data_IF_225477784297
#
_entry.id   IF_225477784297
#
_cell.length_a   1.000
_cell.length_b   1.000
_cell.length_c   1.000
_cell.angle_alpha   90.00
_cell.angle_beta   90.00
_cell.angle_gamma   90.00
#
_symmetry.space_group_name_H-M   'P 1'
#
loop_
_entity.id
_entity.type
_entity.pdbx_description
1 polymer ?
#
# COMPACT_ATOMS: atom_id res chain seq x y z
N UNK A 1 -2.07 -7.22 67.43
CA UNK A 1 -3.36 -6.84 67.99
C UNK A 1 -3.52 -6.71 66.56
N UNK A 2 -5.34 -6.84 66.03
CA UNK A 2 -5.86 -7.18 65.21
C UNK A 2 -6.75 -5.58 65.63
N UNK A 3 -6.69 -4.44 64.18
CA UNK A 3 -8.51 -3.92 63.98
C UNK A 3 -8.35 -3.78 62.58
N UNK A 4 -9.47 -4.65 62.23
CA UNK A 4 -10.02 -3.88 60.83
C UNK A 4 -10.87 -3.09 61.06
N UNK A 5 -11.78 -2.22 60.32
CA UNK A 5 -13.23 -2.02 60.21
C UNK A 5 -12.64 -1.02 58.94
N UNK A 6 -13.40 -0.31 58.36
CA UNK A 6 -14.41 -1.08 57.57
C UNK A 6 -15.00 -0.02 56.05
N UNK A 7 -15.44 -1.01 55.09
CA UNK A 7 -15.77 -0.62 53.49
C UNK A 7 -16.17 0.87 53.81
N UNK A 8 -16.36 1.31 52.22
CA UNK A 8 -17.43 2.46 51.47
C UNK A 8 -16.91 2.05 50.35
N UNK A 9 -17.44 2.00 49.17
CA UNK A 9 -18.52 2.11 48.26
C UNK A 9 -18.07 3.09 46.51
N UNK A 10 -17.77 2.60 45.92
CA UNK A 10 -18.46 3.13 44.53
C UNK A 10 -18.26 4.54 44.04
N UNK A 11 -17.45 4.51 43.21
CA UNK A 11 -17.14 6.25 42.12
C UNK A 11 -16.60 5.46 40.76
N UNK A 12 -17.45 4.95 39.73
CA UNK A 12 -17.42 4.92 38.74
C UNK A 12 -16.11 6.13 37.99
N UNK A 13 -15.62 5.78 37.38
CA UNK A 13 -14.57 6.89 37.01
C UNK A 13 -15.20 7.21 35.53
N UNK A 14 -15.16 8.26 35.29
CA UNK A 14 -16.23 8.57 34.45
C UNK A 14 -15.58 8.41 33.00
N UNK A 15 -16.77 8.24 31.91
CA UNK A 15 -16.25 7.56 30.49
C UNK A 15 -15.69 8.52 29.83
N UNK A 16 -14.73 8.96 29.25
CA UNK A 16 -14.20 9.85 28.40
C UNK A 16 -15.05 9.96 27.15
N UNK A 17 -16.32 10.70 27.36
CA UNK A 17 -16.67 11.30 25.99
C UNK A 17 -15.46 12.13 25.20
N UNK A 18 -15.31 11.29 24.55
CA UNK A 18 -14.47 12.47 23.43
C UNK A 18 -15.17 13.45 22.53
N UNK A 19 -15.15 14.52 23.38
CA UNK A 19 -15.83 15.85 22.48
C UNK A 19 -15.40 15.85 21.00
N UNK A 20 -16.23 16.11 20.45
CA UNK A 20 -16.06 16.04 18.90
C UNK A 20 -15.11 17.84 18.21
N UNK A 21 -14.70 18.25 19.32
CA UNK A 21 -13.89 19.89 19.05
C UNK A 21 -12.06 19.37 19.10
N UNK A 22 -11.62 18.32 19.55
CA UNK A 22 -10.12 18.28 19.23
C UNK A 22 -9.62 17.18 18.26
N UNK A 23 -10.37 17.30 17.02
CA UNK A 23 -9.67 16.52 15.81
C UNK A 23 -9.10 18.14 15.36
N UNK A 24 -8.50 18.84 15.61
CA UNK A 24 -7.79 20.28 14.85
C UNK A 24 -7.02 20.84 15.75
N UNK A 25 -6.18 19.34 16.43
CA UNK A 25 -4.38 19.37 16.91
C UNK A 25 -4.01 19.65 15.83
N UNK A 26 -3.40 20.53 14.90
CA UNK A 26 -2.27 20.57 13.94
C UNK A 26 -1.35 19.93 14.10
N UNK A 27 -0.74 18.45 13.43
CA UNK A 27 0.46 18.25 14.00
C UNK A 27 0.93 18.66 12.06
N UNK A 28 1.86 19.80 12.23
CA UNK A 28 2.24 20.59 10.96
C UNK A 28 3.31 18.92 11.04
N UNK A 29 2.96 18.03 9.71
CA UNK A 29 3.36 16.85 8.89
C UNK A 29 3.43 18.17 7.72
N UNK A 30 4.27 19.13 7.67
CA UNK A 30 4.72 19.44 5.90
C UNK A 30 5.86 18.31 6.03
N UNK A 31 5.49 18.10 4.24
CA UNK A 31 6.17 17.64 3.43
C UNK A 31 6.08 16.03 3.67
N UNK A 32 4.56 15.21 3.42
CA UNK A 32 4.76 14.00 2.95
C UNK A 32 5.91 14.21 1.44
N UNK A 33 6.95 13.06 1.58
CA UNK A 33 7.50 12.67 0.46
C UNK A 33 6.56 11.43 0.31
N UNK A 34 5.89 11.33 -0.49
CA UNK A 34 4.81 10.78 -1.15
C UNK A 34 5.28 9.58 -2.12
N UNK A 35 5.61 8.66 -1.93
CA UNK A 35 6.80 7.19 -1.83
C UNK A 35 5.72 6.42 -3.56
N UNK A 36 4.54 7.08 -3.40
CA UNK A 36 3.16 6.61 -4.00
C UNK A 36 2.15 6.83 -4.22
N UNK A 37 1.02 6.92 -4.94
CA UNK A 37 -0.32 7.06 -5.03
C UNK A 37 -0.75 6.21 -5.29
N UNK A 38 -2.63 5.74 -5.34
CA UNK A 38 -3.56 5.66 -6.09
C UNK A 38 -5.03 6.21 -6.46
N UNK A 39 -5.15 6.49 -7.34
CA UNK A 39 -6.21 7.97 -7.67
C UNK A 39 -6.11 8.78 -7.24
N UNK A 40 -4.78 9.16 -7.36
CA UNK A 40 -4.61 11.39 -6.64
C UNK A 40 -4.55 11.04 -4.67
N UNK A 41 -4.07 9.50 -4.64
CA UNK A 41 -4.84 9.19 -2.84
C UNK A 41 -3.39 8.92 -2.50
N UNK A 42 -2.59 9.39 -1.45
CA UNK A 42 -1.23 8.82 -0.91
C UNK A 42 -1.57 7.63 -0.35
N UNK A 43 -0.59 6.38 -1.00
CA UNK A 43 -0.70 5.14 -0.50
C UNK A 43 -0.05 5.16 1.20
N UNK A 44 0.99 5.88 1.67
CA UNK A 44 1.12 5.91 2.94
C UNK A 44 0.37 6.76 3.82
N UNK A 45 -0.73 7.80 3.32
CA UNK A 45 -1.18 8.97 4.53
C UNK A 45 -2.98 8.88 3.71
N UNK A 46 -3.27 8.48 3.04
CA UNK A 46 -4.36 8.36 2.28
C UNK A 46 -4.75 10.09 2.49
N UNK A 47 -4.23 10.77 2.21
CA UNK A 47 -4.15 12.17 2.00
C UNK A 47 -4.59 12.52 0.04
N UNK A 48 -5.52 13.44 -0.35
CA UNK A 48 -5.39 13.52 -1.90
C UNK A 48 -4.45 14.19 -2.22
N UNK A 49 -3.41 14.54 -3.00
CA UNK A 49 -2.72 14.86 -3.68
C UNK A 49 -2.72 16.07 -4.32
N UNK A 50 -1.95 17.32 -4.31
CA UNK A 50 -2.37 18.21 -5.48
C UNK A 50 -2.22 17.96 -6.64
N UNK A 51 -0.51 17.35 -6.76
CA UNK A 51 -0.22 16.99 -8.03
C UNK A 51 0.35 15.20 -8.03
N UNK A 52 -0.28 15.32 -8.88
CA UNK A 52 0.42 13.46 -8.94
C UNK A 52 2.05 13.01 -9.88
N UNK A 53 2.69 13.04 -8.86
CA UNK A 53 4.10 12.93 -8.91
C UNK A 53 4.23 11.63 -9.35
N UNK A 54 5.62 11.46 -10.07
CA UNK A 54 5.99 9.92 -10.46
C UNK A 54 5.48 9.02 -11.79
N UNK A 55 5.70 8.28 -11.88
CA UNK A 55 5.50 7.10 -13.25
C UNK A 55 4.00 6.43 -12.89
N UNK A 56 4.01 6.30 -14.07
CA UNK A 56 2.20 5.89 -13.81
C UNK A 56 2.79 3.69 -14.10
N UNK A 57 1.83 2.74 -13.20
CA UNK A 57 2.15 1.28 -12.99
C UNK A 57 0.77 0.70 -14.11
N UNK A 58 0.30 1.60 -15.13
CA UNK A 58 -0.87 1.28 -15.51
C UNK A 58 -1.21 -0.33 -16.27
N UNK A 59 0.05 -0.76 -16.37
CA UNK A 59 0.10 -2.44 -16.88
C UNK A 59 -0.74 -3.08 -15.71
N UNK A 60 -0.02 -2.63 -14.20
CA UNK A 60 -0.52 -3.49 -13.14
C UNK A 60 -2.03 -2.62 -12.88
N UNK A 61 -2.11 -1.62 -12.84
CA UNK A 61 -3.31 -1.51 -12.34
C UNK A 61 -3.71 0.54 -12.78
N UNK A 62 -4.53 0.55 -12.77
CA UNK A 62 -4.82 1.68 -13.38
C UNK A 62 -5.11 2.95 -12.11
N UNK A 63 -4.24 4.01 -12.29
CA UNK A 63 -4.29 4.91 -11.25
C UNK A 63 -3.05 4.67 -10.19
N UNK A 64 -2.78 3.89 -10.48
CA UNK A 64 -1.55 3.58 -9.77
C UNK A 64 -0.20 4.19 -9.95
N UNK A 65 0.65 4.49 -8.99
CA UNK A 65 2.06 5.57 -9.32
C UNK A 65 3.14 5.63 -8.43
N UNK A 66 4.11 5.51 -8.80
CA UNK A 66 5.55 5.52 -7.99
C UNK A 66 6.35 6.69 -8.47
N UNK A 67 6.91 7.11 -7.29
CA UNK A 67 8.20 8.01 -7.66
C UNK A 67 9.33 7.53 -8.18
N UNK A 68 9.97 7.97 -9.00
CA UNK A 68 11.48 7.54 -9.50
C UNK A 68 12.07 6.48 -8.29
N UNK A 69 12.09 7.66 -7.09
CA UNK A 69 13.24 7.17 -6.07
C UNK A 69 12.28 5.81 -5.20
N UNK A 70 11.62 5.73 -5.43
CA UNK A 70 10.31 4.81 -4.85
C UNK A 70 11.11 3.57 -5.71
N UNK A 71 10.79 3.45 -7.04
CA UNK A 71 10.85 2.82 -8.11
C UNK A 71 12.36 1.87 -8.35
N UNK A 72 13.28 2.80 -7.95
CA UNK A 72 14.45 2.31 -7.93
C UNK A 72 14.66 1.72 -6.58
N UNK A 73 14.34 2.06 -5.62
CA UNK A 73 14.65 1.33 -4.23
C UNK A 73 13.81 0.10 -4.26
N UNK A 74 12.73 0.10 -4.76
CA UNK A 74 12.04 -1.48 -5.01
C UNK A 74 12.75 -2.30 -6.19
N UNK A 75 13.29 -1.73 -7.10
CA UNK A 75 14.04 -2.59 -8.13
C UNK A 75 15.67 -3.31 -7.35
N UNK A 76 16.14 -2.50 -6.63
CA UNK A 76 17.23 -3.20 -5.79
C UNK A 76 17.14 -4.02 -4.73
N UNK A 77 15.95 -3.96 -4.40
CA UNK A 77 15.14 -4.96 -3.51
C UNK A 77 14.90 -6.32 -4.09
N UNK A 78 14.64 -6.23 -4.88
CA UNK A 78 14.16 -7.60 -6.04
C UNK A 78 15.26 -8.17 -6.53
N UNK A 79 16.10 -6.89 -7.23
CA UNK A 79 17.10 -7.69 -7.49
C UNK A 79 18.57 -8.19 -6.52
N UNK A 80 18.46 -7.66 -5.41
CA UNK A 80 19.02 -8.19 -4.25
C UNK A 80 18.63 -9.63 -3.70
N UNK A 81 17.18 -9.72 -3.69
CA UNK A 81 16.21 -10.85 -3.53
C UNK A 81 16.89 -11.97 -4.45
N UNK A 82 16.39 -11.28 -5.74
CA UNK A 82 16.81 -12.74 -6.73
C UNK A 82 18.29 -12.93 -7.09
N UNK A 83 19.21 -12.31 -6.45
CA UNK A 83 20.72 -12.58 -6.27
C UNK A 83 20.74 -13.74 -5.30
N UNK A 84 20.29 -13.08 -4.07
CA UNK A 84 20.58 -14.31 -2.96
C UNK A 84 19.52 -15.43 -3.14
N UNK A 85 18.66 -15.54 -3.87
CA UNK A 85 18.19 -17.19 -4.33
C UNK A 85 18.88 -17.64 -5.96
N UNK A 86 19.78 -16.80 -6.34
CA UNK A 86 20.15 -17.38 -7.82
C UNK A 86 19.03 -17.23 -8.61
N UNK A 87 18.79 -16.58 -8.29
CA UNK A 87 17.64 -16.73 -9.69
C UNK A 87 17.65 -15.41 -10.63
N UNK A 88 17.25 -15.24 -12.44
CA UNK A 88 17.08 -14.37 -12.81
C UNK A 88 15.27 -14.21 -13.16
N UNK A 89 15.44 -12.84 -13.80
CA UNK A 89 14.05 -12.55 -14.36
C UNK A 89 13.98 -13.09 -15.88
N UNK A 90 13.28 -13.76 -16.03
CA UNK A 90 13.48 -14.40 -17.71
C UNK A 90 12.04 -13.61 -17.85
N UNK A 91 11.96 -12.73 -19.07
CA UNK A 91 10.96 -12.48 -20.30
C UNK A 91 10.45 -12.61 -21.24
N UNK A 92 9.46 -13.76 -21.22
CA UNK A 92 8.62 -14.82 -22.13
C UNK A 92 7.62 -14.22 -23.11
N UNK A 93 7.78 -14.50 -24.33
CA UNK A 93 6.58 -14.00 -25.06
C UNK A 93 5.15 -15.28 -24.90
N UNK A 94 4.19 -15.17 -25.15
CA UNK A 94 3.52 -16.04 -25.23
C UNK A 94 3.42 -16.51 -26.45
N UNK A 95 2.42 -15.82 -27.37
CA UNK A 95 1.84 -16.61 -28.72
C UNK A 95 3.24 -16.77 -29.45
N UNK A 96 3.43 -17.89 -29.96
CA UNK A 96 4.54 -18.58 -30.76
C UNK A 96 5.20 -19.30 -29.82
N UNK A 97 5.79 -18.75 -28.77
CA UNK A 97 6.90 -18.97 -27.74
C UNK A 97 6.00 -20.29 -26.39
N UNK A 98 5.00 -19.99 -26.14
CA UNK A 98 4.42 -20.86 -25.05
C UNK A 98 3.21 -21.43 -25.08
N UNK A 99 2.55 -20.98 -26.47
CA UNK A 99 0.62 -20.96 -26.56
C UNK A 99 0.80 -20.91 -28.61
N UNK A 100 0.97 -22.28 -29.00
CA UNK A 100 0.18 -22.34 -30.00
C UNK A 100 -1.43 -22.17 -30.24
N UNK A 101 -1.63 -20.60 -30.66
CA UNK A 101 -3.45 -20.08 -30.57
C UNK A 101 -3.61 -20.03 -31.93
N UNK A 102 -4.68 -20.83 -32.18
CA UNK A 102 -5.79 -20.71 -33.60
C UNK A 102 -7.06 -19.77 -33.40
N UNK A 103 -7.79 -19.50 -33.94
CA UNK A 103 -9.20 -19.30 -34.11
C UNK A 103 -9.97 -20.66 -34.44
N UNK A 104 -10.91 -20.77 -33.50
CA UNK A 104 -12.22 -21.24 -34.05
C UNK A 104 -11.98 -21.73 -35.53
N UNK A 105 -12.46 -20.55 -35.49
CA UNK A 105 -12.77 -20.09 -37.52
C UNK A 105 -11.77 -20.74 -38.54
N UNK A 106 -10.46 -21.73 -38.24
CA UNK A 106 -9.34 -21.81 -38.67
C UNK A 106 -9.46 -23.27 -38.77
N UNK A 107 -10.38 -23.59 -37.84
CA UNK A 107 -9.95 -25.37 -37.51
C UNK A 107 -11.31 -25.83 -38.61
N UNK A 108 -10.80 -26.98 -39.85
CA UNK A 108 -11.41 -27.53 -40.49
C UNK A 108 -12.35 -28.71 -39.82
N UNK A 109 -13.36 -29.19 -39.74
CA UNK A 109 -14.51 -30.45 -38.84
C UNK A 109 -13.34 -31.54 -39.87
N UNK A 110 -13.08 -32.54 -38.24
CA UNK A 110 -12.65 -33.94 -38.66
C UNK A 110 -13.62 -34.73 -39.65
#
# INVERSE_FOLDING_TARGET
>A
MKKMKMTNQGMRKPRMTMNSKERDKSLKMDICTHPGSFEGMCALYGKMLEEEPGVKLGYIHKGLRFTNDEIVRLGNIDTDNLLHHRKLISVLDLDHTLLNSTLLAHLTPE
#
